data_IF_590422101776
#
_entry.id   IF_590422101776
#
_cell.length_a   1.000
_cell.length_b   1.000
_cell.length_c   1.000
_cell.angle_alpha   90.00
_cell.angle_beta   90.00
_cell.angle_gamma   90.00
#
_symmetry.space_group_name_H-M   'P 1'
#
loop_
_entity.id
_entity.type
_entity.pdbx_description
1 polymer ?
#
# COMPACT_ATOMS: atom_id res chain seq x y z
N UNK A 1 6.05 19.99 -5.46
CA UNK A 1 5.57 19.42 -4.74
C UNK A 1 6.56 18.26 -3.67
N UNK A 2 7.55 18.81 -2.84
CA UNK A 2 8.43 17.41 -2.16
C UNK A 2 7.64 16.61 -1.61
N UNK A 3 7.98 15.38 -1.64
CA UNK A 3 8.11 13.62 -1.42
C UNK A 3 8.10 13.81 -0.30
N UNK A 4 7.20 13.69 0.60
CA UNK A 4 7.73 13.26 2.37
C UNK A 4 7.98 12.12 2.21
N UNK A 5 8.98 11.36 2.68
CA UNK A 5 9.36 10.15 3.35
C UNK A 5 9.26 10.11 4.67
N UNK A 6 8.86 9.02 5.14
CA UNK A 6 8.40 8.28 6.79
C UNK A 6 9.68 7.35 7.02
N UNK A 7 9.27 7.00 8.52
CA UNK A 7 10.26 6.21 8.75
C UNK A 7 9.41 4.73 8.55
N UNK A 8 10.27 3.65 7.86
CA UNK A 8 8.81 2.72 7.64
C UNK A 8 8.90 1.62 8.88
N UNK A 9 7.84 1.50 9.12
CA UNK A 9 7.13 0.48 10.15
C UNK A 9 7.18 1.89 11.51
N UNK A 10 5.59 2.11 12.21
CA UNK A 10 4.92 2.89 13.50
C UNK A 10 5.66 2.83 14.45
N UNK A 11 6.85 2.25 14.75
CA UNK A 11 7.86 1.81 15.96
C UNK A 11 8.81 2.73 15.92
N UNK A 12 9.38 2.93 14.64
CA UNK A 12 10.24 3.85 14.47
C UNK A 12 10.34 4.89 14.17
N UNK A 13 8.69 5.89 14.30
CA UNK A 13 8.03 6.88 14.24
C UNK A 13 9.21 8.21 14.66
N UNK A 14 9.63 7.88 15.56
CA UNK A 14 10.44 8.72 16.76
C UNK A 14 12.05 9.02 16.91
N UNK A 15 12.11 7.90 16.04
CA UNK A 15 13.96 8.41 15.53
C UNK A 15 14.30 9.03 13.98
N UNK A 16 14.56 9.91 14.41
CA UNK A 16 15.55 10.78 13.27
C UNK A 16 16.31 10.19 12.45
N UNK A 17 17.21 9.09 13.00
CA UNK A 17 18.36 8.68 12.13
C UNK A 17 18.09 7.18 11.65
N UNK A 18 16.21 6.76 11.68
CA UNK A 18 15.85 5.92 10.93
C UNK A 18 16.20 5.86 9.58
N UNK A 19 17.39 4.39 9.28
CA UNK A 19 17.73 4.71 7.77
C UNK A 19 16.47 4.19 6.81
N UNK A 20 15.93 3.68 7.13
CA UNK A 20 14.68 3.13 5.69
C UNK A 20 13.45 4.17 5.78
N UNK A 21 13.43 4.79 4.55
CA UNK A 21 12.24 5.60 4.64
C UNK A 21 11.09 4.84 3.39
N UNK A 22 9.62 5.53 3.70
CA UNK A 22 8.86 5.06 2.73
C UNK A 22 7.98 6.40 2.43
N UNK A 23 7.54 6.22 0.76
CA UNK A 23 6.22 7.53 0.92
C UNK A 23 5.30 7.02 1.19
N UNK A 24 3.95 7.51 1.60
CA UNK A 24 2.88 7.65 2.20
C UNK A 24 2.15 7.16 1.12
N UNK A 25 1.19 5.88 1.76
CA UNK A 25 0.42 4.97 0.46
C UNK A 25 -0.76 6.05 0.46
N UNK A 26 -0.78 6.30 -0.61
CA UNK A 26 -2.40 7.26 -1.60
C UNK A 26 -2.75 6.01 -2.06
N UNK A 27 -4.36 6.12 -2.00
CA UNK A 27 -5.64 5.05 -2.52
C UNK A 27 -6.39 6.04 -3.31
N UNK A 28 -6.96 5.51 -4.01
CA UNK A 28 -8.34 6.13 -4.99
C UNK A 28 -9.28 5.13 -5.08
N UNK A 29 -10.47 5.83 -4.97
CA UNK A 29 -11.59 4.72 -4.70
C UNK A 29 -11.74 4.99 -6.21
N UNK A 30 -12.27 3.87 -7.36
CA UNK A 30 -12.86 3.81 -8.66
C UNK A 30 -13.86 3.30 -8.76
N UNK A 31 -14.80 3.59 -9.55
CA UNK A 31 -15.53 2.93 -9.77
C UNK A 31 -17.35 3.20 -8.43
N UNK A 32 -18.04 2.32 -8.69
CA UNK A 32 -19.58 2.55 -7.84
C UNK A 32 -20.13 1.00 -8.31
N UNK A 33 -21.03 0.62 -7.35
CA UNK A 33 -21.77 -0.47 -6.92
C UNK A 33 -20.72 -1.29 -6.68
N UNK A 34 -21.33 -2.09 -7.52
CA UNK A 34 -20.82 -3.78 -7.34
C UNK A 34 -19.50 -4.15 -8.15
N UNK A 35 -18.92 -2.83 -8.71
CA UNK A 35 -17.30 -2.74 -9.73
C UNK A 35 -16.69 -1.91 -8.92
N UNK A 36 -17.10 -1.21 -7.58
CA UNK A 36 -16.05 -0.35 -6.94
C UNK A 36 -15.05 -1.17 -6.51
N UNK A 37 -13.60 -0.57 -6.70
CA UNK A 37 -12.73 -0.86 -6.45
C UNK A 37 -11.32 0.15 -5.93
N UNK A 38 -10.69 -0.01 -5.01
CA UNK A 38 -9.30 0.69 -4.27
C UNK A 38 -8.31 0.32 -5.05
N UNK A 39 -7.68 1.66 -5.81
CA UNK A 39 -6.63 1.54 -6.26
C UNK A 39 -5.20 2.20 -5.51
N UNK A 40 -4.24 0.97 -5.19
CA UNK A 40 -3.27 1.98 -4.54
C UNK A 40 -2.26 2.26 -5.29
N UNK A 41 -2.06 3.82 -5.68
CA UNK A 41 -1.85 4.85 -7.05
C UNK A 41 -0.11 4.64 -6.80
N UNK A 42 0.85 4.64 -5.52
CA UNK A 42 1.65 4.76 -5.56
C UNK A 42 2.24 3.02 -5.21
N UNK A 43 1.89 2.11 -5.04
CA UNK A 43 2.21 0.75 -4.85
C UNK A 43 4.10 -0.18 -4.89
N UNK A 44 3.91 0.89 -6.43
CA UNK A 44 5.03 -0.05 -6.95
C UNK A 44 6.42 1.25 -5.77
N UNK A 45 5.98 2.26 -5.53
CA UNK A 45 6.83 2.73 -4.61
C UNK A 45 7.33 2.54 -2.90
N UNK A 46 5.99 1.88 -2.63
CA UNK A 46 5.41 1.65 -1.11
C UNK A 46 6.81 0.46 -1.22
N UNK A 47 6.33 -0.82 -2.02
CA UNK A 47 6.77 -1.62 -2.49
C UNK A 47 8.38 -2.13 -2.61
N UNK A 48 8.65 -1.08 -3.34
CA UNK A 48 10.04 -0.35 -3.51
C UNK A 48 10.77 -0.63 -2.86
N UNK A 49 10.45 0.55 -1.42
CA UNK A 49 11.26 0.78 -0.24
C UNK A 49 11.06 -0.13 0.97
N UNK A 50 9.47 -1.27 0.95
CA UNK A 50 9.89 -2.80 1.45
C UNK A 50 11.39 -3.36 1.22
N UNK A 51 11.61 -3.23 -0.46
CA UNK A 51 12.12 -4.74 -0.92
C UNK A 51 11.33 -5.51 -1.36
N UNK A 52 10.42 -5.37 -2.19
CA UNK A 52 9.40 -6.52 -1.87
C UNK A 52 8.98 -6.07 -3.58
N UNK A 53 8.28 -7.13 -4.23
CA UNK A 53 7.34 -6.62 -5.42
C UNK A 53 5.69 -6.49 -4.97
N UNK A 54 6.05 -5.74 -5.92
CA UNK A 54 4.38 -4.66 -5.48
C UNK A 54 3.06 -5.71 -5.75
N UNK A 55 3.17 -6.96 -6.38
CA UNK A 55 2.48 -7.87 -7.13
C UNK A 55 2.33 -8.67 -5.94
N UNK A 56 3.22 -8.81 -4.97
CA UNK A 56 3.13 -9.61 -3.42
C UNK A 56 3.01 -8.24 -2.13
N UNK A 57 2.86 -7.16 -2.24
CA UNK A 57 2.43 -6.37 -0.98
C UNK A 57 0.72 -6.17 -1.67
N UNK A 58 0.50 -6.12 -3.02
CA UNK A 58 -0.92 -6.15 -3.42
C UNK A 58 -1.93 -7.14 -3.23
N UNK A 59 -0.93 -8.40 -3.36
CA UNK A 59 -1.83 -10.30 -2.90
C UNK A 59 -1.82 -10.21 -0.92
N UNK A 60 -0.90 -9.56 -0.38
CA UNK A 60 -1.40 -9.48 1.00
C UNK A 60 -2.41 -8.85 1.56
N UNK A 61 -2.92 -7.80 0.65
CA UNK A 61 -4.33 -6.92 0.75
C UNK A 61 -5.49 -7.94 0.82
N UNK A 62 -5.30 -9.14 -0.42
CA UNK A 62 -6.35 -9.87 -1.14
C UNK A 62 -6.73 -10.48 0.38
N UNK A 63 -5.28 -11.16 0.66
CA UNK A 63 -5.72 -11.93 1.85
C UNK A 63 -6.46 -11.64 3.25
N UNK A 64 -6.02 -10.03 3.73
CA UNK A 64 -6.17 -9.89 5.15
C UNK A 64 -7.81 -9.56 4.83
N UNK A 65 -8.19 -8.78 3.72
CA UNK A 65 -9.37 -8.01 2.95
C UNK A 65 -10.76 -8.78 2.77
N UNK A 66 -10.11 -10.48 2.38
CA UNK A 66 -11.00 -11.57 1.97
C UNK A 66 -11.61 -10.82 0.74
N UNK A 67 -10.86 -10.10 -0.43
CA UNK A 67 -11.45 -9.42 -1.41
C UNK A 67 -10.13 -9.74 -2.46
N UNK A 68 -10.70 -10.13 -3.83
CA UNK A 68 -9.33 -9.89 -4.84
C UNK A 68 -9.44 -9.01 -5.37
N UNK A 69 -7.57 -8.96 -5.69
CA UNK A 69 -6.85 -7.92 -5.90
C UNK A 69 -5.90 -8.36 -7.65
N UNK A 70 -6.09 -7.44 -7.96
CA UNK A 70 -4.79 -7.34 -9.54
C UNK A 70 -4.09 -6.37 -9.11
N UNK A 71 -2.48 -6.82 -9.18
CA UNK A 71 -1.49 -6.20 -10.17
C UNK A 71 -1.26 -5.97 -11.74
N UNK A 72 -1.17 -5.05 -12.54
CA UNK A 72 -0.37 -4.82 -13.65
C UNK A 72 0.82 -4.44 -13.68
N UNK A 73 1.55 -5.21 -14.00
CA UNK A 73 3.22 -5.00 -14.18
C UNK A 73 3.62 -3.77 -14.91
N UNK A 74 2.97 -3.46 -16.17
CA UNK A 74 2.73 -2.37 -17.16
C UNK A 74 2.76 -1.36 -16.67
N UNK A 75 1.47 -0.90 -16.40
CA UNK A 75 0.96 0.40 -15.66
C UNK A 75 1.52 0.27 -14.14
N UNK A 76 1.96 -0.43 -13.70
CA UNK A 76 2.23 -0.48 -12.20
C UNK A 76 0.83 -0.03 -11.22
N UNK A 77 -0.29 -0.83 -11.94
CA UNK A 77 -1.71 -0.33 -11.01
C UNK A 77 -1.90 -1.25 -10.40
N UNK A 78 -2.34 -0.89 -8.97
CA UNK A 78 -2.68 -2.10 -7.76
C UNK A 78 -4.14 -1.97 -7.57
N UNK A 79 -5.06 -2.81 -7.99
CA UNK A 79 -6.27 -2.88 -7.70
C UNK A 79 -6.64 -3.63 -6.57
N UNK A 80 -7.76 -3.48 -5.71
CA UNK A 80 -8.40 -4.19 -4.56
C UNK A 80 -10.11 -3.87 -5.01
N UNK A 81 -10.47 -5.41 -4.90
CA UNK A 81 -11.83 -4.91 -5.22
C UNK A 81 -12.62 -4.45 -3.28
N UNK A 82 -13.59 -3.80 -3.76
CA UNK A 82 -14.04 -2.72 -2.39
C UNK A 82 -14.40 -1.77 -2.24
N UNK A 83 -14.24 -0.71 -1.49
CA UNK A 83 -13.97 0.61 -1.24
C UNK A 83 -13.13 0.47 0.95
N UNK A 84 -11.58 0.42 0.30
CA UNK A 84 -10.98 0.99 1.36
C UNK A 84 -10.51 1.90 1.44
N UNK A 85 -11.06 2.52 2.67
CA UNK A 85 -9.75 3.87 2.99
C UNK A 85 -8.44 3.54 2.73
N UNK A 86 -7.61 5.30 2.56
CA UNK A 86 -5.88 4.61 2.89
C UNK A 86 -5.59 4.58 4.54
N UNK A 87 -6.37 4.38 5.75
CA UNK A 87 -6.28 4.59 6.91
C UNK A 87 -6.25 3.19 6.85
N UNK A 88 -7.42 2.17 6.44
CA UNK A 88 -7.49 1.21 6.71
C UNK A 88 -6.21 0.14 5.89
N UNK A 89 -5.80 0.15 4.75
CA UNK A 89 -4.65 0.08 3.94
C UNK A 89 -3.51 -0.07 4.89
N UNK A 90 -3.15 1.39 5.11
CA UNK A 90 -2.02 1.19 5.51
C UNK A 90 -1.85 0.77 7.07
N UNK A 91 -2.81 0.63 7.98
CA UNK A 91 -2.73 -0.84 9.54
C UNK A 91 -2.45 -1.71 8.74
N UNK A 92 -3.22 -2.15 7.27
CA UNK A 92 -2.82 -3.82 7.01
C UNK A 92 -1.16 -3.59 6.59
N UNK A 93 -0.68 -2.83 5.96
CA UNK A 93 0.83 -2.89 5.79
C UNK A 93 1.68 -2.85 6.85
N UNK A 94 1.45 -1.64 7.56
CA UNK A 94 1.73 -2.21 8.90
C UNK A 94 1.76 -3.42 10.07
N UNK A 95 0.93 -4.05 9.74
CA UNK A 95 1.02 -5.54 10.24
C UNK A 95 1.97 -6.46 9.32
N UNK A 96 1.52 -6.15 8.01
CA UNK A 96 3.26 -6.73 6.75
C UNK A 96 4.55 -6.33 7.68
N UNK A 97 4.41 -5.33 7.81
CA UNK A 97 5.93 -4.79 7.80
C UNK A 97 6.56 -5.64 9.05
N UNK A 98 5.51 -5.92 10.29
CA UNK A 98 6.33 -6.52 11.45
C UNK A 98 5.81 -8.24 11.26
N UNK A 99 5.16 -8.67 10.65
CA UNK A 99 5.38 -10.08 10.08
C UNK A 99 6.53 -10.25 9.11
#
# INVERSE_FOLDING_TARGET
MGTFLFNIGASNSDDAFFRYKMRKMITKIEGRGNAIKTNIVNMVDVAKALARPASYTTKYFECELGAQSKFDEKPGVSLVNGSHDTAKLAGLLENFIKK
#
